data_IF_908611257979
#
_entry.id   IF_908611257979
#
_cell.length_a   1.000
_cell.length_b   1.000
_cell.length_c   1.000
_cell.angle_alpha   90.00
_cell.angle_beta   90.00
_cell.angle_gamma   90.00
#
_symmetry.space_group_name_H-M   'P 1'
#
loop_
_entity.id
_entity.type
_entity.pdbx_description
1 polymer ?
#
# COMPACT_ATOMS: atom_id res chain seq x y z
N UNK A 1 13.18 7.31 -5.44
CA UNK A 1 13.60 8.94 -4.75
C UNK A 1 14.35 9.03 -3.38
N UNK A 2 15.92 8.54 -3.29
CA UNK A 2 15.74 8.54 -2.35
C UNK A 2 16.41 9.90 -1.33
N UNK A 3 15.64 10.73 -1.56
CA UNK A 3 16.01 12.49 -0.84
C UNK A 3 14.18 12.28 -0.14
N UNK A 4 13.30 11.50 -0.45
CA UNK A 4 11.95 11.62 -0.35
C UNK A 4 10.87 12.42 -0.61
N UNK A 5 11.85 13.48 -1.40
CA UNK A 5 10.97 14.80 -1.76
C UNK A 5 10.22 14.76 -2.61
N UNK A 6 10.00 13.83 -3.98
CA UNK A 6 9.11 13.74 -4.86
C UNK A 6 7.78 13.26 -5.01
N UNK A 7 7.62 12.56 -3.69
CA UNK A 7 6.43 12.75 -2.92
C UNK A 7 5.24 14.13 -2.26
N UNK A 8 7.03 14.59 -1.43
CA UNK A 8 5.77 15.96 -1.00
C UNK A 8 5.84 16.96 -1.72
N UNK A 9 6.55 16.99 -3.05
CA UNK A 9 6.63 17.78 -4.08
C UNK A 9 5.19 17.95 -4.62
N UNK A 10 4.34 16.45 -4.95
CA UNK A 10 3.28 15.91 -5.63
C UNK A 10 2.58 16.28 -4.80
N UNK A 11 2.65 15.88 -3.84
CA UNK A 11 1.31 16.47 -2.54
C UNK A 11 1.37 18.08 -2.54
N UNK A 12 2.36 18.51 -2.12
CA UNK A 12 2.30 20.14 -2.48
C UNK A 12 1.71 20.83 -3.45
N UNK A 13 2.00 19.68 -4.96
CA UNK A 13 1.47 20.25 -6.37
C UNK A 13 -0.31 20.15 -6.08
N UNK A 14 -0.48 18.91 -5.88
CA UNK A 14 -2.07 18.66 -5.72
C UNK A 14 -2.57 19.30 -4.61
N UNK A 15 -2.31 20.11 -3.71
CA UNK A 15 -3.04 20.41 -2.95
C UNK A 15 -2.59 22.48 -3.46
N UNK A 16 -2.02 22.45 -4.38
CA UNK A 16 -2.06 24.04 -4.75
C UNK A 16 -2.93 24.27 -6.50
N UNK A 17 -3.29 22.85 -6.76
CA UNK A 17 -3.76 23.06 -8.28
C UNK A 17 -4.95 22.21 -8.10
N UNK A 18 -5.65 21.80 -7.15
CA UNK A 18 -7.49 21.44 -7.03
C UNK A 18 -7.62 22.56 -5.65
N UNK A 19 -9.25 22.50 -5.63
CA UNK A 19 -9.72 22.18 -4.77
C UNK A 19 -10.13 21.58 -3.34
N UNK A 20 -9.64 20.11 -4.02
CA UNK A 20 -9.77 19.35 -2.62
C UNK A 20 -8.50 19.29 -2.45
N UNK A 21 -8.71 18.82 -0.50
CA UNK A 21 -7.55 18.75 -0.02
C UNK A 21 -7.10 17.65 -0.24
N UNK A 22 -5.59 16.95 -0.50
CA UNK A 22 -5.07 15.74 -0.67
C UNK A 22 -4.01 15.33 0.55
N UNK A 23 -4.08 14.51 1.22
CA UNK A 23 -3.43 13.77 2.44
C UNK A 23 -2.56 12.61 1.77
N UNK A 24 -1.37 12.27 2.31
CA UNK A 24 -0.83 11.28 2.31
C UNK A 24 -0.12 10.00 2.90
N UNK A 25 -0.20 8.58 2.31
CA UNK A 25 0.18 7.82 3.67
C UNK A 25 1.45 6.94 2.44
N UNK A 26 2.79 6.37 3.43
CA UNK A 26 3.48 5.64 2.51
C UNK A 26 3.89 4.36 3.22
N UNK A 27 4.65 3.61 2.99
CA UNK A 27 4.78 2.41 3.45
C UNK A 27 6.37 2.67 3.66
N UNK A 28 7.18 2.28 4.63
CA UNK A 28 8.50 1.91 4.55
C UNK A 28 9.24 1.66 3.44
N UNK A 29 10.66 1.97 3.00
CA UNK A 29 11.79 1.12 1.98
C UNK A 29 11.90 -0.04 1.66
N UNK A 30 11.08 -0.76 0.59
CA UNK A 30 11.13 -2.33 0.68
C UNK A 30 11.70 -2.61 -1.00
N UNK A 31 12.08 -3.51 -0.90
CA UNK A 31 13.72 -4.28 -1.90
C UNK A 31 14.35 -5.10 -1.11
N UNK A 32 14.37 -6.13 -1.90
CA UNK A 32 15.88 -7.22 -1.59
C UNK A 32 16.93 -6.86 -1.55
N UNK A 33 17.80 -5.69 -2.53
CA UNK A 33 18.81 -5.34 -3.16
C UNK A 33 19.40 -4.11 -2.24
N UNK A 34 19.89 -3.35 -2.48
CA UNK A 34 20.26 -1.88 -2.68
C UNK A 34 19.70 -1.05 -3.99
N UNK A 35 18.52 -1.26 -4.01
CA UNK A 35 16.88 -0.65 -5.15
C UNK A 35 16.41 -1.08 -3.92
N UNK A 36 15.75 0.12 -4.02
CA UNK A 36 14.23 -0.02 -2.48
C UNK A 36 13.93 1.02 -3.42
N UNK A 37 12.41 0.88 -3.22
CA UNK A 37 11.01 1.83 -3.34
C UNK A 37 10.18 1.67 -2.86
N UNK A 38 8.95 2.37 -2.71
CA UNK A 38 8.00 2.94 -1.43
C UNK A 38 6.43 3.08 -2.18
N UNK A 39 5.45 1.77 -1.51
CA UNK A 39 4.05 2.92 -1.68
C UNK A 39 3.95 3.63 -1.77
N UNK A 40 3.27 4.76 -2.46
CA UNK A 40 2.47 6.11 -1.27
C UNK A 40 0.97 6.03 -2.04
N UNK A 41 0.10 6.47 -1.61
CA UNK A 41 -1.40 6.44 -1.80
C UNK A 41 -1.51 7.86 -1.28
N UNK A 42 -1.97 8.48 -2.44
CA UNK A 42 -2.30 10.06 -1.91
C UNK A 42 -4.43 10.12 -1.91
N UNK A 43 -4.83 10.45 -0.95
CA UNK A 43 -6.30 10.02 -0.64
C UNK A 43 -6.91 11.79 -0.34
N UNK A 44 -8.19 11.78 -0.67
CA UNK A 44 -8.99 12.62 -0.19
C UNK A 44 -9.78 12.39 0.97
N UNK A 45 -9.13 13.28 1.97
CA UNK A 45 -9.50 13.12 3.19
C UNK A 45 -11.60 13.89 3.50
N UNK A 46 -12.01 14.32 2.65
CA UNK A 46 -13.16 14.87 2.35
C UNK A 46 -14.01 13.38 2.06
N UNK A 47 -13.48 12.33 1.19
CA UNK A 47 -14.08 11.03 0.77
C UNK A 47 -13.69 10.00 1.34
N UNK A 48 -12.88 9.76 1.83
CA UNK A 48 -12.14 8.35 2.43
C UNK A 48 -11.77 9.03 4.23
N UNK A 49 -11.90 7.85 4.77
CA UNK A 49 -11.19 8.12 6.01
C UNK A 49 -10.15 6.71 6.04
N UNK A 50 -8.84 7.10 6.11
CA UNK A 50 -7.69 5.72 6.93
C UNK A 50 -8.04 5.45 7.82
N UNK A 51 -8.25 4.34 8.40
CA UNK A 51 -8.65 3.69 9.48
C UNK A 51 -7.76 2.77 9.76
N UNK A 52 -6.98 1.99 9.20
CA UNK A 52 -5.64 1.27 9.29
C UNK A 52 -4.73 1.08 8.50
N UNK A 53 -3.31 0.70 8.72
CA UNK A 53 -2.45 0.59 7.38
C UNK A 53 -1.37 -0.64 8.24
N UNK A 54 -1.15 -1.70 7.74
CA UNK A 54 0.31 -2.32 7.97
C UNK A 54 1.12 -2.62 6.80
N UNK A 55 2.04 -2.88 7.06
CA UNK A 55 3.21 -3.66 6.12
C UNK A 55 2.77 -5.17 6.48
N UNK A 56 2.66 -5.90 5.55
CA UNK A 56 2.52 -7.17 5.60
C UNK A 56 4.09 -7.97 5.60
N UNK A 57 4.45 -9.14 6.98
CA UNK A 57 5.17 -9.05 7.31
C UNK A 57 5.54 -10.70 6.34
N UNK A 58 5.94 -11.08 5.31
CA UNK A 58 6.38 -12.72 4.71
C UNK A 58 7.10 -13.47 5.41
N UNK A 59 6.95 -13.70 6.51
CA UNK A 59 7.55 -14.26 7.58
C UNK A 59 7.09 -15.88 7.97
N UNK A 60 6.20 -16.64 7.23
CA UNK A 60 6.10 -18.02 6.71
C UNK A 60 7.01 -19.19 7.03
N UNK A 61 6.54 -19.69 8.05
CA UNK A 61 7.72 -21.10 7.70
C UNK A 61 8.15 -21.67 6.66
N UNK A 62 9.05 -21.56 5.70
CA UNK A 62 9.54 -22.41 4.71
C UNK A 62 9.05 -21.52 3.52
N UNK A 63 8.41 -20.56 3.44
CA UNK A 63 8.35 -19.28 2.51
C UNK A 63 8.82 -17.70 2.86
N UNK A 64 9.61 -17.89 3.57
CA UNK A 64 9.95 -16.41 4.47
C UNK A 64 10.75 -15.52 2.75
N UNK A 65 10.23 -15.12 2.39
CA UNK A 65 10.66 -13.42 1.81
C UNK A 65 10.28 -13.85 0.39
N UNK A 66 8.87 -14.45 0.07
CA UNK A 66 8.26 -14.28 -1.44
C UNK A 66 7.83 -13.48 -1.90
N UNK A 67 7.80 -12.33 -1.40
CA UNK A 67 7.92 -10.44 -2.29
C UNK A 67 9.15 -10.07 -2.12
N UNK A 68 9.34 -9.45 -3.31
CA UNK A 68 10.46 -8.50 -3.55
C UNK A 68 10.22 -7.24 -2.42
N UNK A 69 9.07 -6.74 -2.75
CA UNK A 69 8.17 -5.61 -1.87
C UNK A 69 7.01 -6.43 -1.18
N UNK A 70 7.22 -6.34 0.10
CA UNK A 70 6.00 -6.74 0.63
C UNK A 70 4.97 -5.92 0.30
N UNK A 71 3.50 -6.35 0.96
CA UNK A 71 2.47 -5.26 0.07
C UNK A 71 2.09 -4.24 1.17
N UNK A 72 1.39 -3.47 1.24
CA UNK A 72 0.91 -1.89 2.26
C UNK A 72 -0.05 -1.96 2.01
N UNK A 73 -0.59 -2.87 3.13
CA UNK A 73 -2.20 -2.85 3.51
C UNK A 73 -2.86 -1.63 3.82
N UNK A 74 -4.04 -0.97 3.46
CA UNK A 74 -4.45 0.28 3.71
C UNK A 74 -5.86 0.08 3.94
N UNK A 75 -6.83 0.16 5.11
CA UNK A 75 -8.30 -0.15 5.24
C UNK A 75 -8.89 1.35 5.22
N UNK A 76 -9.52 1.49 4.70
CA UNK A 76 -10.57 3.11 4.08
C UNK A 76 -12.00 2.74 4.54
N UNK A 77 -12.70 3.60 5.09
CA UNK A 77 -13.98 4.01 5.56
C UNK A 77 -14.16 4.87 4.29
N UNK A 78 -15.42 4.50 3.87
CA UNK A 78 -15.83 5.34 2.48
C UNK A 78 -17.57 5.41 2.63
N UNK A 79 -17.69 6.73 3.26
CA UNK A 79 -19.26 6.53 3.25
C UNK A 79 -20.07 6.84 2.28
N UNK A 80 -18.95 7.43 1.62
CA UNK A 80 -20.18 7.78 -0.14
C UNK A 80 -20.59 6.91 -1.21
N UNK A 81 -19.88 5.64 -1.08
CA UNK A 81 -19.86 4.39 -1.89
C UNK A 81 -20.73 3.59 -1.56
N UNK A 82 -20.94 2.34 -2.42
CA UNK A 82 -21.74 0.80 -2.48
C UNK A 82 -20.43 0.35 -0.73
N UNK A 83 -19.69 0.36 -1.42
CA UNK A 83 -18.60 -0.21 -0.38
C UNK A 83 -17.86 0.14 0.99
N UNK A 84 -18.40 0.43 1.79
CA UNK A 84 -18.46 1.45 2.99
C UNK A 84 -17.22 0.86 3.64
N UNK A 85 -17.22 0.22 3.39
CA UNK A 85 -15.15 -0.60 4.18
C UNK A 85 -14.53 -1.08 2.75
N UNK A 86 -13.49 -0.56 2.57
CA UNK A 86 -12.36 -1.13 1.63
C UNK A 86 -10.79 -1.62 1.79
N UNK A 87 -10.26 -2.41 1.92
CA UNK A 87 -9.31 -2.80 2.10
C UNK A 87 -8.49 -2.38 0.85
N UNK A 88 -7.46 -1.60 0.60
CA UNK A 88 -6.17 -1.77 -0.52
C UNK A 88 -5.18 -2.31 -0.66
N UNK A 89 -4.87 -3.37 -1.47
CA UNK A 89 -3.75 -4.06 -1.41
C UNK A 89 -2.40 -3.31 -2.45
N UNK A 90 -1.84 -2.47 -2.23
CA UNK A 90 -1.25 -2.23 -3.65
C UNK A 90 -0.17 -2.89 -3.70
N UNK A 91 0.33 -3.43 -5.00
CA UNK A 91 1.21 -4.91 -5.45
C UNK A 91 1.71 -4.35 -6.58
N UNK A 92 3.46 -4.28 -6.55
CA UNK A 92 4.39 -4.23 -7.48
C UNK A 92 5.54 -5.20 -7.64
N UNK A 93 5.29 -6.32 -8.53
CA UNK A 93 5.86 -7.68 -8.58
C UNK A 93 7.17 -7.22 -9.19
N UNK A 94 7.95 -8.01 -9.05
CA UNK A 94 9.03 -8.71 -9.61
C UNK A 94 8.99 -9.51 -10.81
N UNK A 95 9.17 -9.02 -11.93
CA UNK A 95 8.46 -9.60 -13.28
C UNK A 95 9.49 -11.34 -13.24
N UNK A 96 10.37 -11.59 -12.40
CA UNK A 96 10.94 -12.78 -12.86
C UNK A 96 10.17 -13.90 -11.62
N UNK A 97 9.79 -13.13 -11.00
CA UNK A 97 9.13 -14.09 -9.78
C UNK A 97 7.61 -13.14 -9.79
N UNK A 98 7.27 -12.94 -10.59
CA UNK A 98 5.60 -12.82 -10.60
C UNK A 98 4.57 -13.90 -10.18
N UNK A 99 5.01 -14.66 -10.70
CA UNK A 99 3.88 -15.83 -10.86
C UNK A 99 3.61 -16.42 -8.87
N UNK A 100 5.08 -16.41 -8.60
CA UNK A 100 5.46 -16.48 -7.01
C UNK A 100 4.18 -15.79 -6.03
N UNK A 101 5.05 -14.30 -6.43
CA UNK A 101 4.23 -13.53 -5.56
C UNK A 101 3.23 -12.91 -5.80
N UNK A 102 2.23 -13.77 -6.83
CA UNK A 102 1.01 -13.18 -7.28
C UNK A 102 0.07 -14.56 -6.64
N UNK A 103 0.87 -15.72 -6.72
CA UNK A 103 0.24 -16.77 -5.65
C UNK A 103 -0.03 -16.34 -4.52
N UNK A 104 0.74 -15.89 -3.72
CA UNK A 104 1.36 -15.44 -2.03
C UNK A 104 0.75 -14.53 -1.93
N UNK A 105 -0.36 -13.32 -2.80
CA UNK A 105 -0.51 -12.59 -2.50
C UNK A 105 -2.21 -13.33 -1.97
N UNK A 106 -2.66 -14.27 -2.06
CA UNK A 106 -3.59 -15.35 -1.74
C UNK A 106 -3.75 -14.91 -0.06
N UNK A 107 -2.66 -15.66 -0.05
CA UNK A 107 -2.34 -15.44 1.88
C UNK A 107 -2.45 -14.09 2.18
N UNK A 108 -1.98 -13.42 1.91
CA UNK A 108 -2.31 -11.92 2.14
C UNK A 108 -3.49 -11.36 2.05
N UNK A 109 -4.71 -11.84 1.39
CA UNK A 109 -5.96 -11.63 1.19
C UNK A 109 -6.65 -12.67 2.34
N UNK A 110 -6.03 -14.20 2.80
CA UNK A 110 -7.11 -14.44 3.48
C UNK A 110 -6.39 -13.82 5.39
N UNK A 111 -5.10 -13.46 5.46
CA UNK A 111 -4.93 -12.62 6.68
C UNK A 111 -5.48 -11.20 6.61
N UNK A 112 -5.50 -10.64 5.73
CA UNK A 112 -6.47 -9.29 5.55
C UNK A 112 -7.82 -9.88 6.47
N UNK A 113 -8.50 -10.73 5.99
CA UNK A 113 -10.05 -11.46 6.02
C UNK A 113 -9.76 -11.82 7.31
N UNK A 114 -9.06 -12.61 8.38
CA UNK A 114 -8.95 -12.75 9.40
C UNK A 114 -8.66 -11.86 10.08
N UNK A 115 -7.88 -10.32 10.11
CA UNK A 115 -7.65 -9.80 10.94
C UNK A 115 -9.25 -8.21 10.66
N UNK A 116 -10.10 -8.56 9.96
CA UNK A 116 -11.19 -7.34 9.63
C UNK A 116 -12.50 -7.82 9.60
N UNK A 117 -12.64 -9.38 8.93
CA UNK A 117 -14.05 -10.08 8.64
C UNK A 117 -14.41 -10.63 10.10
#
# INVERSE_FOLDING_TARGET
DKSGKAKDLLLQKLNKSTEHKYEMVFSHSLGRSTYKEQFVCFYRPDEVTLEDKYQYEDNQAGDEDAFAREPFVLRFSCPNTVVKDLVLIPVHTKPEDSTKELDELYDVVMAVREKWD
#
